data_IF_424757411030
#
_entry.id   IF_424757411030
#
_cell.length_a   1.000
_cell.length_b   1.000
_cell.length_c   1.000
_cell.angle_alpha   90.00
_cell.angle_beta   90.00
_cell.angle_gamma   90.00
#
_symmetry.space_group_name_H-M   'P 1'
#
loop_
_entity.id
_entity.type
_entity.pdbx_description
1 polymer ?
#
# COMPACT_ATOMS: atom_id res chain seq x y z
N UNK A 1 40.38 -27.59 -8.07
CA UNK A 1 38.66 -27.40 -7.77
C UNK A 1 38.22 -28.20 -7.27
N UNK A 2 37.26 -28.49 -6.27
CA UNK A 2 36.63 -29.33 -5.58
C UNK A 2 35.36 -30.10 -5.98
N UNK A 3 34.29 -30.81 -6.30
CA UNK A 3 33.70 -31.78 -6.71
C UNK A 3 32.17 -30.55 -5.98
N UNK A 4 32.28 -30.05 -5.22
CA UNK A 4 30.99 -29.09 -4.37
C UNK A 4 30.95 -27.53 -5.12
N UNK A 5 31.98 -27.19 -5.94
CA UNK A 5 31.69 -25.75 -6.90
C UNK A 5 31.05 -25.72 -7.97
N UNK A 6 30.95 -27.69 -8.73
CA UNK A 6 30.01 -27.72 -9.81
C UNK A 6 28.51 -28.26 -9.27
N UNK A 7 28.20 -28.86 -8.71
CA UNK A 7 27.02 -28.71 -7.95
C UNK A 7 26.34 -27.71 -8.10
N UNK A 8 26.38 -26.41 -7.28
CA UNK A 8 26.32 -25.33 -7.47
C UNK A 8 25.07 -24.35 -8.30
N UNK A 9 26.15 -25.19 -9.68
CA UNK A 9 25.62 -24.43 -11.05
C UNK A 9 24.35 -24.94 -11.53
N UNK A 10 24.08 -26.08 -11.69
CA UNK A 10 22.91 -26.99 -11.91
C UNK A 10 21.93 -26.99 -10.94
N UNK A 11 21.47 -26.66 -10.22
CA UNK A 11 20.36 -26.37 -9.21
C UNK A 11 19.67 -25.47 -9.97
N UNK A 12 18.36 -26.32 -10.23
CA UNK A 12 17.20 -25.41 -10.28
C UNK A 12 16.35 -24.17 -9.44
N UNK A 13 16.83 -22.85 -9.53
CA UNK A 13 16.22 -22.26 -8.25
C UNK A 13 14.53 -22.10 -7.90
N UNK A 14 14.34 -22.60 -6.84
CA UNK A 14 13.01 -23.20 -6.66
C UNK A 14 11.41 -21.88 -7.02
N UNK A 15 10.70 -22.15 -6.86
CA UNK A 15 9.61 -20.81 -6.90
C UNK A 15 9.78 -19.98 -5.89
N UNK A 16 9.64 -20.54 -4.53
CA UNK A 16 10.17 -20.16 -3.26
C UNK A 16 10.97 -19.60 -3.33
N UNK A 17 12.33 -19.82 -3.89
CA UNK A 17 13.57 -19.04 -3.92
C UNK A 17 13.66 -17.88 -4.44
N UNK A 18 12.60 -18.12 -6.10
CA UNK A 18 12.88 -17.03 -6.88
C UNK A 18 11.64 -15.85 -6.52
N UNK A 19 10.59 -16.51 -5.88
CA UNK A 19 9.19 -15.46 -5.16
C UNK A 19 10.47 -15.12 -3.93
N UNK A 20 11.54 -15.66 -3.17
CA UNK A 20 11.88 -14.65 -1.82
C UNK A 20 13.25 -13.85 -2.66
N UNK A 21 13.80 -13.76 -3.96
CA UNK A 21 14.12 -12.76 -4.34
C UNK A 21 13.72 -11.90 -5.24
N UNK A 22 12.39 -12.20 -5.43
CA UNK A 22 11.69 -11.16 -6.19
C UNK A 22 11.41 -10.06 -5.11
N UNK A 23 11.36 -10.48 -3.88
CA UNK A 23 10.89 -10.14 -2.65
C UNK A 23 12.09 -9.25 -2.34
N UNK A 24 13.41 -9.76 -2.61
CA UNK A 24 14.63 -9.23 -1.75
C UNK A 24 14.93 -8.70 -3.09
N UNK A 25 14.70 -8.66 -4.53
CA UNK A 25 15.71 -7.36 -5.32
C UNK A 25 14.46 -6.20 -5.72
N UNK A 26 13.10 -6.92 -5.56
CA UNK A 26 12.56 -5.12 -5.44
C UNK A 26 12.59 -4.85 -3.77
N UNK A 27 12.69 -5.58 -3.13
CA UNK A 27 12.96 -5.06 -1.31
C UNK A 27 14.53 -4.25 -1.09
N UNK A 28 15.59 -4.84 -2.19
CA UNK A 28 16.68 -4.63 -1.25
C UNK A 28 17.46 -4.75 -0.01
N UNK A 29 17.64 -6.25 0.20
CA UNK A 29 18.57 -6.68 1.37
C UNK A 29 17.97 -7.15 2.42
N UNK A 30 18.23 -8.40 3.30
CA UNK A 30 17.63 -9.17 3.97
C UNK A 30 17.68 -8.07 5.13
N UNK A 31 16.88 -7.74 6.37
CA UNK A 31 17.01 -7.31 7.65
C UNK A 31 15.48 -6.37 8.28
N UNK A 32 15.03 -5.80 7.24
CA UNK A 32 13.91 -4.71 7.45
C UNK A 32 12.72 -4.76 6.29
N UNK A 33 11.91 -5.68 6.53
CA UNK A 33 10.74 -6.15 5.69
C UNK A 33 9.37 -4.87 6.07
N UNK A 34 9.51 -4.06 7.00
CA UNK A 34 8.34 -3.31 7.30
C UNK A 34 9.38 -2.04 6.87
N UNK A 35 10.35 -1.51 6.92
CA UNK A 35 10.84 -0.36 6.64
C UNK A 35 10.78 -0.15 5.13
N UNK A 36 10.84 -1.15 4.49
CA UNK A 36 10.74 -1.65 2.81
C UNK A 36 8.91 -1.35 2.59
N UNK A 37 7.90 -2.11 2.93
CA UNK A 37 6.77 -1.87 2.69
C UNK A 37 6.68 -0.50 3.37
N UNK A 38 6.92 0.31 3.93
CA UNK A 38 7.03 1.39 4.31
C UNK A 38 7.64 2.75 3.18
N UNK A 39 9.21 2.10 2.86
CA UNK A 39 9.55 3.19 1.84
C UNK A 39 8.98 2.60 0.10
N UNK A 40 8.46 1.77 -0.20
CA UNK A 40 7.72 1.50 -1.32
C UNK A 40 6.27 1.86 -0.93
N UNK A 41 5.32 2.20 0.01
CA UNK A 41 4.53 2.94 -0.34
C UNK A 41 4.64 4.31 -0.29
N UNK A 42 5.86 4.31 0.31
CA UNK A 42 6.26 6.52 0.44
C UNK A 42 6.61 6.64 -1.34
N UNK A 43 7.68 5.71 -1.82
CA UNK A 43 7.49 6.39 -3.15
C UNK A 43 5.87 6.35 -4.44
N UNK A 44 4.83 5.68 -3.61
CA UNK A 44 4.02 5.76 -3.83
C UNK A 44 3.05 7.52 -3.72
N UNK A 45 3.27 7.56 -2.36
CA UNK A 45 2.51 8.54 -2.02
C UNK A 45 3.43 10.22 -2.17
N UNK A 46 4.95 10.08 -2.24
CA UNK A 46 5.64 11.39 -2.69
C UNK A 46 5.29 11.82 -3.82
N UNK A 47 5.16 11.88 -4.49
CA UNK A 47 4.34 11.27 -6.09
C UNK A 47 3.56 13.23 -5.91
N UNK A 48 2.89 13.09 -4.85
CA UNK A 48 1.81 14.20 -4.54
C UNK A 48 2.11 14.77 -3.77
N UNK A 49 3.72 14.95 -2.79
CA UNK A 49 3.63 15.75 -1.99
C UNK A 49 4.61 17.00 -2.89
N UNK A 50 3.72 18.42 -3.22
CA UNK A 50 3.92 19.40 -4.19
C UNK A 50 4.48 20.01 -3.13
N UNK A 51 6.15 20.80 -3.62
CA UNK A 51 6.46 21.54 -2.95
C UNK A 51 8.17 20.70 -2.27
N UNK A 52 7.92 19.20 -1.79
CA UNK A 52 9.15 18.56 -1.08
C UNK A 52 10.34 18.52 -1.47
N UNK A 53 10.31 18.45 -3.34
CA UNK A 53 11.50 18.55 -3.74
C UNK A 53 12.78 19.44 -3.68
N UNK A 54 12.00 20.24 -3.10
CA UNK A 54 12.32 21.90 -3.18
C UNK A 54 12.71 21.98 -1.69
N UNK A 55 12.29 21.30 -0.93
CA UNK A 55 12.52 21.36 0.68
C UNK A 55 14.01 20.84 1.00
N UNK A 56 14.71 21.91 2.15
CA UNK A 56 16.42 21.65 1.99
C UNK A 56 16.36 20.28 2.90
N UNK A 57 15.61 20.19 3.87
CA UNK A 57 15.31 18.89 5.17
C UNK A 57 14.45 17.87 4.10
N UNK A 58 14.30 17.37 3.13
CA UNK A 58 13.21 16.88 2.86
C UNK A 58 13.49 15.20 3.04
N UNK A 59 15.02 15.00 3.51
CA UNK A 59 15.47 13.93 3.77
C UNK A 59 15.67 13.67 5.13
N UNK A 60 15.56 14.72 5.93
CA UNK A 60 15.47 14.57 7.42
C UNK A 60 13.87 14.35 8.03
N UNK A 61 13.17 15.01 7.36
CA UNK A 61 11.70 14.96 7.24
C UNK A 61 10.93 13.66 7.00
N UNK A 62 11.95 13.06 5.84
CA UNK A 62 11.32 11.66 5.30
C UNK A 62 12.09 10.63 6.55
N UNK A 63 13.00 10.58 7.04
CA UNK A 63 13.64 9.49 8.01
C UNK A 63 12.59 9.52 9.04
N UNK A 64 12.26 10.33 9.63
CA UNK A 64 11.79 10.87 10.99
C UNK A 64 10.44 10.88 10.67
N UNK A 65 9.67 10.98 9.67
CA UNK A 65 8.20 10.14 9.23
C UNK A 65 8.07 8.94 9.80
N UNK A 66 8.90 8.40 8.31
CA UNK A 66 9.54 6.80 8.55
C UNK A 66 9.51 5.95 9.62
N UNK A 67 10.50 6.71 10.43
CA UNK A 67 10.83 5.84 11.75
C UNK A 67 9.47 5.95 12.79
N UNK A 68 9.02 7.33 12.76
CA UNK A 68 7.13 7.33 13.05
C UNK A 68 6.74 6.43 12.74
N UNK A 69 6.35 6.20 11.42
CA UNK A 69 5.04 5.11 10.81
C UNK A 69 5.79 3.44 11.12
N UNK A 70 7.17 3.15 11.19
CA UNK A 70 7.55 1.95 11.40
C UNK A 70 7.39 1.38 13.04
N UNK A 71 7.72 2.88 14.23
CA UNK A 71 6.84 2.68 15.27
C UNK A 71 5.43 1.79 15.67
N UNK A 72 4.76 2.57 14.55
CA UNK A 72 3.09 2.71 14.64
C UNK A 72 2.86 1.29 13.98
N UNK A 73 3.50 1.29 13.01
CA UNK A 73 3.01 -0.32 12.05
C UNK A 73 3.74 -1.77 13.18
N UNK A 74 4.74 -1.36 14.08
CA UNK A 74 5.12 -2.46 14.63
C UNK A 74 4.25 -2.71 16.14
N UNK A 75 3.90 -1.45 16.26
CA UNK A 75 2.83 -1.50 17.28
C UNK A 75 1.52 -2.86 17.27
N UNK A 76 0.93 -2.76 15.35
CA UNK A 76 0.03 -3.71 15.43
C UNK A 76 0.30 -5.15 15.42
N UNK A 77 0.94 -5.83 15.55
CA UNK A 77 1.94 -7.24 15.50
C UNK A 77 2.00 -7.38 17.36
N UNK A 78 1.73 -6.69 18.12
CA UNK A 78 1.64 -7.03 19.49
C UNK A 78 0.57 -6.96 20.21
N UNK A 79 -0.46 -6.87 19.60
CA UNK A 79 -1.92 -7.51 19.30
C UNK A 79 -2.43 -8.77 18.74
N UNK A 80 -2.92 -10.26 19.26
CA UNK A 80 -2.86 -11.23 18.55
C UNK A 80 -4.36 -10.93 17.63
N UNK A 81 -5.17 -10.19 18.22
CA UNK A 81 -6.58 -10.06 17.51
C UNK A 81 -6.74 -8.22 17.45
N UNK A 82 -7.89 -7.57 16.14
CA UNK A 82 -8.06 -6.61 16.34
C UNK A 82 -9.78 -6.97 15.88
N UNK A 83 -10.36 -5.71 16.70
CA UNK A 83 -11.68 -5.54 15.94
C UNK A 83 -11.51 -4.10 15.36
N UNK A 84 -12.82 -4.21 14.42
CA UNK A 84 -12.37 -3.20 13.13
C UNK A 84 -12.86 -1.47 14.35
N UNK A 85 -13.83 -1.68 15.29
CA UNK A 85 -13.60 -0.42 15.95
C UNK A 85 -11.95 -0.03 16.84
N UNK A 86 -11.51 -1.33 16.94
CA UNK A 86 -9.97 -0.58 17.04
C UNK A 86 -9.08 -0.22 16.44
N UNK A 87 -8.95 -1.18 15.03
CA UNK A 87 -8.41 -0.33 13.66
C UNK A 87 -8.45 1.19 13.55
N UNK A 88 -10.19 1.41 13.51
CA UNK A 88 -10.72 2.46 12.80
C UNK A 88 -9.81 3.50 14.10
N UNK A 89 -9.66 3.14 15.00
CA UNK A 89 -9.31 3.92 16.08
C UNK A 89 -7.76 4.21 16.07
N UNK A 90 -6.50 3.39 15.73
CA UNK A 90 -5.73 3.32 15.78
C UNK A 90 -5.21 4.06 14.27
N UNK A 91 -5.85 3.77 13.90
CA UNK A 91 -5.57 4.54 12.16
C UNK A 91 -5.82 5.72 12.30
N UNK A 92 -6.91 6.52 12.62
CA UNK A 92 -7.24 7.92 12.83
C UNK A 92 -6.50 8.46 13.74
N UNK A 93 -5.78 7.77 15.01
CA UNK A 93 -4.81 8.67 15.73
C UNK A 93 -3.64 8.25 14.99
N UNK A 94 -2.92 7.39 14.27
CA UNK A 94 -1.84 7.65 13.42
C UNK A 94 -2.43 8.43 12.33
N UNK A 95 -2.93 8.45 11.79
CA UNK A 95 -2.94 9.35 10.53
C UNK A 95 -3.06 10.72 10.96
N UNK A 96 -3.71 11.10 12.29
CA UNK A 96 -3.53 12.74 12.70
C UNK A 96 -2.39 13.17 13.24
N UNK A 97 -1.54 11.89 13.81
CA UNK A 97 -0.40 12.02 14.23
C UNK A 97 0.65 12.65 13.30
N UNK A 98 0.38 11.71 12.23
CA UNK A 98 1.73 11.64 10.93
C UNK A 98 1.32 13.33 10.77
N UNK A 99 0.22 13.60 10.36
CA UNK A 99 0.08 14.94 9.71
C UNK A 99 -0.05 16.30 10.71
N UNK A 100 -0.23 15.98 11.77
CA UNK A 100 0.32 16.92 12.87
C UNK A 100 1.86 17.27 12.67
N UNK A 101 2.86 16.20 12.93
CA UNK A 101 3.93 16.41 13.08
C UNK A 101 4.69 16.51 11.91
N UNK A 102 4.03 16.35 10.63
CA UNK A 102 4.23 16.79 9.39
C UNK A 102 4.80 18.36 8.67
N UNK A 103 4.56 18.89 9.77
CA UNK A 103 4.42 20.51 9.69
C UNK A 103 5.47 20.86 9.30
N UNK A 104 5.84 21.46 8.14
CA UNK A 104 6.40 21.41 7.21
C UNK A 104 6.43 22.87 6.19
N UNK A 105 7.33 23.74 6.38
CA UNK A 105 6.97 25.48 5.48
C UNK A 105 7.37 25.03 4.11
N UNK A 106 7.71 24.32 3.52
CA UNK A 106 7.79 24.17 2.10
C UNK A 106 6.97 23.52 1.52
N UNK A 107 5.87 22.34 2.33
CA UNK A 107 5.08 21.73 1.60
C UNK A 107 3.96 20.91 2.89
N UNK A 108 2.77 20.86 2.26
CA UNK A 108 1.60 20.44 3.41
C UNK A 108 1.09 19.20 2.70
N UNK A 109 1.75 18.14 4.68
CA UNK A 109 1.36 16.78 4.28
C UNK A 109 -0.45 16.88 4.84
N UNK A 110 -1.19 15.68 3.70
CA UNK A 110 -2.39 16.09 4.06
C UNK A 110 -3.05 14.49 5.10
N UNK A 111 -4.17 14.34 5.30
CA UNK A 111 -5.32 13.66 5.89
C UNK A 111 -4.98 12.08 4.37
N UNK A 112 -5.33 12.66 3.32
CA UNK A 112 -5.04 11.85 2.04
C UNK A 112 -4.05 10.87 1.67
N UNK A 113 -2.51 11.78 1.62
CA UNK A 113 -1.44 10.86 1.85
C UNK A 113 -1.46 10.44 2.92
N UNK A 114 -1.39 11.12 3.83
CA UNK A 114 -1.41 9.68 5.47
C UNK A 114 -2.17 8.14 5.60
N UNK A 115 -2.76 8.49 5.18
CA UNK A 115 -3.86 7.55 5.13
C UNK A 115 -3.16 6.08 3.94
N UNK A 116 -3.07 6.94 2.50
CA UNK A 116 -2.17 6.26 1.87
C UNK A 116 -0.98 5.42 1.98
N UNK A 117 -0.25 6.30 2.64
CA UNK A 117 1.01 5.81 3.35
C UNK A 117 1.12 4.46 3.94
N UNK A 118 0.18 4.85 5.12
CA UNK A 118 -0.40 3.61 5.99
C UNK A 118 -0.93 1.82 5.31
N UNK A 119 -2.04 2.72 4.83
CA UNK A 119 -2.86 1.27 4.09
C UNK A 119 -1.52 0.75 2.93
N UNK A 120 -1.25 1.57 2.13
CA UNK A 120 0.12 1.03 1.25
C UNK A 120 1.01 -0.12 1.79
N UNK A 121 1.57 0.14 2.52
CA UNK A 121 2.51 -0.26 3.64
C UNK A 121 1.44 -1.35 4.44
N UNK A 122 0.42 -1.33 4.71
CA UNK A 122 0.35 -2.85 5.28
C UNK A 122 -0.07 -3.25 4.26
N UNK A 123 -1.07 -2.77 3.29
CA UNK A 123 -0.99 -4.02 1.93
C UNK A 123 -0.03 -4.89 1.68
N UNK A 124 0.98 -4.01 1.55
CA UNK A 124 2.46 -4.41 1.50
C UNK A 124 2.89 -5.25 2.04
N UNK A 125 2.50 -5.02 3.19
CA UNK A 125 3.19 -5.89 3.92
C UNK A 125 2.16 -7.67 4.13
N UNK A 126 1.50 -7.64 4.14
CA UNK A 126 0.35 -8.33 3.72
C UNK A 126 0.62 -8.94 2.39
N UNK A 127 0.88 -8.56 1.50
CA UNK A 127 1.07 -9.38 0.34
C UNK A 127 2.20 -10.33 0.52
N UNK A 128 3.23 -9.79 0.85
CA UNK A 128 4.64 -10.24 1.05
C UNK A 128 4.48 -11.43 2.05
N UNK A 129 3.59 -11.61 2.76
CA UNK A 129 2.75 -12.35 3.46
C UNK A 129 4.09 -12.65 4.79
N UNK A 130 3.71 -14.10 5.60
CA UNK A 130 4.57 -14.44 6.89
C UNK A 130 5.70 -14.49 6.55
N UNK A 131 6.66 -14.04 5.75
CA UNK A 131 8.30 -14.46 5.44
C UNK A 131 8.72 -13.67 5.67
N UNK A 132 8.65 -12.37 6.04
CA UNK A 132 9.10 -10.76 6.77
C UNK A 132 8.14 -10.07 7.85
N UNK A 133 6.80 -10.47 7.51
CA UNK A 133 6.19 -10.29 9.00
C UNK A 133 4.62 -10.38 9.43
N UNK A 134 4.83 -12.01 9.54
CA UNK A 134 3.66 -12.68 9.81
C UNK A 134 2.75 -12.22 10.59
N UNK A 135 3.29 -11.09 11.99
CA UNK A 135 2.38 -10.82 12.55
C UNK A 135 1.51 -9.40 12.27
N UNK A 136 1.66 -9.12 10.96
CA UNK A 136 0.97 -8.02 10.29
C UNK A 136 -0.46 -8.51 9.56
N UNK A 137 -0.52 -9.91 9.48
CA UNK A 137 -1.38 -10.61 8.87
C UNK A 137 -2.56 -10.52 10.16
N UNK A 138 -2.24 -10.09 11.36
CA UNK A 138 -3.57 -10.19 11.95
C UNK A 138 -4.67 -8.73 11.82
N UNK A 139 -4.14 -7.56 11.10
CA UNK A 139 -5.14 -6.93 10.69
C UNK A 139 -5.68 -7.12 9.54
N UNK A 140 -5.83 -8.27 9.06
CA UNK A 140 -6.18 -8.62 7.28
C UNK A 140 -7.21 -7.99 7.44
N UNK A 141 -8.26 -8.72 8.06
CA UNK A 141 -10.17 -8.75 7.84
C UNK A 141 -10.16 -7.43 8.58
N UNK A 142 -9.64 -6.66 9.26
CA UNK A 142 -9.86 -5.08 9.89
C UNK A 142 -9.20 -3.92 8.87
N UNK A 143 -8.17 -4.38 8.09
CA UNK A 143 -7.46 -3.29 7.05
C UNK A 143 -8.31 -2.41 6.28
N UNK A 144 -7.52 -0.89 6.86
CA UNK A 144 -8.68 -0.06 5.12
C UNK A 144 -8.21 -0.70 4.03
N UNK A 145 -9.33 -0.28 2.97
CA UNK A 145 -8.64 -0.18 0.98
C UNK A 145 -8.02 0.49 1.09
N UNK A 146 -7.04 0.55 0.48
CA UNK A 146 -5.99 1.18 -0.56
C UNK A 146 -6.62 1.88 -1.32
N UNK A 147 -6.48 3.17 -1.20
CA UNK A 147 -7.24 4.38 -2.36
C UNK A 147 -6.61 5.24 -3.08
N UNK A 148 -5.91 4.16 -4.26
CA UNK A 148 -5.00 4.71 -5.33
C UNK A 148 -5.78 5.33 -6.33
N UNK A 149 -5.44 5.71 -7.16
CA UNK A 149 -6.12 6.56 -8.88
C UNK A 149 -7.45 5.58 -9.17
N UNK A 150 -6.75 3.66 -9.65
CA UNK A 150 -7.54 2.45 -10.49
C UNK A 150 -8.75 2.49 -9.71
N UNK A 151 -8.70 1.92 -7.90
CA UNK A 151 -9.61 1.75 -7.36
C UNK A 151 -10.77 3.16 -6.82
N UNK A 152 -9.77 4.48 -6.96
CA UNK A 152 -11.10 5.38 -6.80
C UNK A 152 -12.18 5.50 -8.15
N UNK A 153 -10.82 5.61 -9.52
CA UNK A 153 -11.71 5.46 -10.57
C UNK A 153 -12.53 4.67 -10.62
N UNK A 154 -12.41 3.31 -10.31
CA UNK A 154 -13.53 2.12 -10.46
C UNK A 154 -14.95 2.41 -9.12
N UNK A 155 -14.48 2.68 -8.29
CA UNK A 155 -15.23 3.01 -7.33
C UNK A 155 -16.52 4.40 -7.54
N UNK A 156 -15.52 5.50 -8.29
CA UNK A 156 -16.44 5.99 -9.32
C UNK A 156 -17.72 6.28 -10.35
N UNK A 157 -17.36 4.69 -10.63
CA UNK A 157 -18.68 3.81 -11.60
C UNK A 157 -19.54 3.41 -11.22
N UNK A 158 -19.03 2.91 -9.95
CA UNK A 158 -20.42 2.14 -8.88
C UNK A 158 -21.14 3.36 -8.72
N UNK A 159 -22.05 3.01 -8.56
CA UNK A 159 -23.46 3.82 -8.19
C UNK A 159 -23.83 4.06 -6.69
N UNK A 160 -23.63 3.19 -5.56
CA UNK A 160 -23.55 3.36 -4.69
C UNK A 160 -22.86 4.31 -3.43
N UNK A 161 -21.89 4.90 -4.81
CA UNK A 161 -20.96 6.30 -3.52
C UNK A 161 -21.25 7.43 -3.95
N UNK A 162 -21.14 8.41 -3.38
CA UNK A 162 -21.34 9.57 -3.18
C UNK A 162 -20.40 10.25 -4.09
N UNK A 163 -20.58 10.65 -5.76
CA UNK A 163 -19.72 11.63 -6.22
C UNK A 163 -18.72 12.57 -5.27
N UNK A 164 -19.41 13.53 -4.80
CA UNK A 164 -19.10 14.39 -3.77
C UNK A 164 -17.82 13.93 -2.61
N UNK A 165 -18.35 12.70 -2.28
CA UNK A 165 -16.95 12.30 -1.21
C UNK A 165 -15.83 11.55 -2.03
N UNK A 166 -15.87 11.48 -2.96
CA UNK A 166 -14.39 11.22 -4.02
C UNK A 166 -13.98 12.22 -4.58
N UNK A 167 -13.88 13.00 -3.68
CA UNK A 167 -12.54 14.65 -4.23
C UNK A 167 -11.63 14.25 -5.29
N UNK A 168 -11.20 15.16 -6.07
CA UNK A 168 -9.93 14.78 -6.55
C UNK A 168 -9.32 16.28 -6.26
N UNK A 169 -8.15 16.00 -6.41
CA UNK A 169 -7.08 14.61 -5.99
C UNK A 169 -7.22 14.34 -4.53
N UNK A 170 -7.71 13.12 -4.31
CA UNK A 170 -7.93 12.35 -3.27
C UNK A 170 -6.81 12.34 -2.37
N UNK A 171 -5.76 12.69 -3.11
CA UNK A 171 -4.48 12.40 -1.95
C UNK A 171 -4.23 14.18 -1.38
N UNK A 172 -5.61 15.27 -1.33
CA UNK A 172 -5.29 16.55 -0.77
C UNK A 172 -6.66 16.53 -0.09
N UNK A 173 -7.17 15.45 0.10
CA UNK A 173 -7.83 15.05 1.57
C UNK A 173 -7.26 15.79 2.16
N UNK A 174 -8.46 16.69 3.79
CA UNK A 174 -7.84 17.01 5.09
C UNK A 174 -8.75 16.74 6.06
N UNK A 175 -10.05 16.15 5.66
CA UNK A 175 -11.02 16.37 6.43
C UNK A 175 -10.78 14.31 6.89
N UNK A 176 -10.62 14.04 8.00
CA UNK A 176 -10.52 12.32 8.15
C UNK A 176 -11.86 11.48 8.43
N UNK A 177 -12.79 12.68 8.74
CA UNK A 177 -13.90 12.05 8.62
C UNK A 177 -14.82 12.04 7.28
N UNK A 178 -14.05 12.39 6.39
CA UNK A 178 -14.86 12.23 5.13
C UNK A 178 -13.80 11.07 4.03
N UNK A 179 -13.12 10.79 4.98
CA UNK A 179 -11.88 9.48 4.39
C UNK A 179 -12.65 7.98 5.14
N UNK A 180 -13.48 8.49 6.59
CA UNK A 180 -13.59 7.27 7.05
C UNK A 180 -15.37 7.34 7.01
N UNK A 181 -15.92 8.15 5.83
CA UNK A 181 -17.25 7.95 5.29
C UNK A 181 -17.15 6.89 4.05
N UNK A 182 -15.92 7.48 3.51
CA UNK A 182 -15.50 6.64 2.36
C UNK A 182 -15.31 5.60 2.77
N UNK A 183 -14.36 4.74 3.59
CA UNK A 183 -13.92 3.28 4.08
C UNK A 183 -15.38 2.59 4.47
N UNK A 184 -16.29 3.58 5.22
CA UNK A 184 -17.64 2.96 5.74
C UNK A 184 -18.29 2.33 4.45
N UNK A 185 -18.44 3.31 3.07
CA UNK A 185 -19.56 3.03 2.22
C UNK A 185 -18.96 1.60 1.72
N UNK A 186 -17.61 1.54 1.59
CA UNK A 186 -16.83 0.42 0.62
C UNK A 186 -17.62 -0.87 1.22
N UNK A 187 -17.16 -0.92 2.96
CA UNK A 187 -17.41 -1.95 3.59
C UNK A 187 -18.96 -2.16 3.63
N UNK A 188 -19.90 -1.20 3.45
CA UNK A 188 -21.20 -1.88 3.25
C UNK A 188 -21.26 -2.20 2.24
N UNK A 189 -20.77 -2.09 1.09
CA UNK A 189 -21.35 -2.23 -0.22
C UNK A 189 -20.44 -3.45 -0.67
N UNK A 190 -19.56 -3.76 -0.27
CA UNK A 190 -18.10 -4.83 -0.21
C UNK A 190 -18.23 -5.69 1.32
N UNK A 191 -19.07 -6.84 1.15
CA UNK A 191 -19.03 -7.13 2.81
C UNK A 191 -17.76 -8.52 2.60
N UNK A 192 -16.82 -8.21 1.77
CA UNK A 192 -15.81 -9.13 1.92
C UNK A 192 -14.58 -8.83 2.81
N UNK A 193 -13.60 -9.36 2.96
CA UNK A 193 -12.09 -8.45 3.38
C UNK A 193 -12.16 -7.14 2.63
N UNK A 194 -11.92 -6.22 3.05
CA UNK A 194 -11.51 -5.02 2.43
C UNK A 194 -10.15 -5.12 1.41
N UNK A 195 -9.15 -6.10 1.63
CA UNK A 195 -8.21 -5.90 0.97
C UNK A 195 -8.38 -7.17 -0.03
N UNK A 196 -9.32 -7.73 -0.02
CA UNK A 196 -9.09 -8.52 -1.28
C UNK A 196 -10.68 -8.37 -2.51
N UNK A 197 -11.30 -7.27 -1.76
CA UNK A 197 -12.18 -6.35 -2.62
C UNK A 197 -11.13 -5.65 -3.35
N UNK A 198 -10.14 -4.30 -2.46
CA UNK A 198 -9.43 -3.76 -2.85
C UNK A 198 -8.55 -4.31 -4.42
N UNK A 199 -8.20 -5.72 -4.43
CA UNK A 199 -7.48 -6.78 -4.82
C UNK A 199 -8.57 -6.82 -6.52
N UNK A 200 -9.56 -7.12 -6.40
CA UNK A 200 -10.41 -7.00 -7.54
C UNK A 200 -10.96 -6.10 -7.72
N UNK A 201 -10.74 -5.23 -7.02
CA UNK A 201 -11.46 -4.12 -8.05
C UNK A 201 -10.64 -3.58 -8.50
N UNK A 202 -9.13 -3.73 -8.26
CA UNK A 202 -7.79 -3.00 -8.87
C UNK A 202 -7.28 -3.47 -10.24
N UNK A 203 -7.82 -4.80 -10.39
CA UNK A 203 -7.71 -5.94 -11.52
C UNK A 203 -8.43 -5.67 -12.58
N UNK A 204 -10.05 -5.52 -12.01
CA UNK A 204 -10.79 -4.86 -12.96
C UNK A 204 -10.57 -3.59 -13.65
N UNK A 205 -10.17 -2.41 -12.73
CA UNK A 205 -9.78 -1.53 -13.50
C UNK A 205 -8.26 -1.15 -14.39
N UNK A 206 -7.34 -2.48 -13.84
CA UNK A 206 -6.13 -2.42 -14.50
C UNK A 206 -6.38 -2.89 -16.09
N UNK A 207 -7.46 -4.13 -15.97
CA UNK A 207 -7.72 -5.05 -17.33
C UNK A 207 -8.42 -3.80 -18.51
N UNK A 208 -9.24 -3.10 -17.63
CA UNK A 208 -9.80 -1.65 -18.90
C UNK A 208 -9.13 -0.77 -19.20
N UNK A 209 -7.73 -0.42 -18.32
CA UNK A 209 -6.90 0.62 -18.99
C UNK A 209 -5.55 -0.01 -19.14
N UNK A 210 -5.43 -1.41 -19.46
CA UNK A 210 -4.83 -2.29 -20.89
C UNK A 210 -5.62 -1.78 -22.04
N UNK A 211 -4.89 -1.35 -23.18
CA UNK A 211 -5.31 -1.13 -24.67
C UNK A 211 -6.01 -2.87 -24.96
N UNK A 212 -7.00 -3.20 -25.76
CA UNK A 212 -7.04 -4.45 -26.05
C UNK A 212 -5.58 -4.86 -27.18
N UNK A 213 -5.01 -6.12 -26.55
CA UNK A 213 -4.19 -6.77 -27.08
C UNK A 213 -4.59 -6.39 -28.50
N UNK A 214 -3.27 -6.52 -29.68
CA UNK A 214 -3.06 -6.45 -30.78
C UNK A 214 -3.62 -7.63 -31.20
N UNK A 215 -4.21 -7.96 -31.90
CA UNK A 215 -5.08 -9.84 -32.26
C UNK A 215 -3.77 -10.51 -32.71
N UNK A 216 -3.32 -11.11 -32.08
CA UNK A 216 -2.47 -12.20 -32.91
C UNK A 216 -2.51 -12.94 -33.64
N UNK A 217 -1.87 -12.05 -35.13
CA UNK A 217 -2.06 -12.90 -36.11
C UNK A 217 -2.09 -13.99 -36.18
N UNK A 218 -3.26 -14.38 -36.49
CA UNK A 218 -3.69 -16.40 -36.80
C UNK A 218 -2.58 -16.26 -37.67
N UNK A 219 -1.59 -17.58 -37.57
CA UNK A 219 -0.88 -17.87 -38.85
C UNK A 219 -1.91 -18.42 -39.80
N UNK A 220 -2.09 -17.88 -40.82
CA UNK A 220 -2.67 -18.02 -41.88
C UNK A 220 -1.73 -19.19 -42.35
N UNK A 221 -1.80 -20.58 -42.41
CA UNK A 221 -1.40 -21.53 -43.62
C UNK A 221 -1.41 -21.52 -45.24
N UNK A 222 -0.49 -21.20 -45.88
CA UNK A 222 -0.42 -21.46 -47.06
C UNK A 222 1.05 -22.28 -46.79
#
# INVERSE_FOLDING_TARGET
>A
MSQDDETLRTRKVTREEWNGFVALARLDRPGDGLGRCIQSAYLTMNRTLVGMAKSPDADGWRRFMTDFLKERLAALTCRLMWSQDEFDAWHRDTTSRLVQIAENPDFHFTVGQAQKWINVSIKNAIALGDRLMPDLFRVYDVAHVPLDRIVLGELRRKDWMPRDLLQDPWSQLTDYKEYMACQRLIRENLPGIPLEEEFHIWEEGRRRNQPDDVPHQRERGV
#
